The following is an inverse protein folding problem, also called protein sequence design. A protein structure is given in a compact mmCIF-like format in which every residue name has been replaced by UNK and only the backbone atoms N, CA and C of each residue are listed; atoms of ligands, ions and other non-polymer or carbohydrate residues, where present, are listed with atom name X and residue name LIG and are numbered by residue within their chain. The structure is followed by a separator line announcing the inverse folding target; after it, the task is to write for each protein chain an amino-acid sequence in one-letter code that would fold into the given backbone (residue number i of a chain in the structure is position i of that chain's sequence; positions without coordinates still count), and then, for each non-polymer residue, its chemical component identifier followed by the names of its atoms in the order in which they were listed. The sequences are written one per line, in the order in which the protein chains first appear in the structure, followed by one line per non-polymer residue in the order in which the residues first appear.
data_IF_220845005472
#
_entry.id   IF_220845005472
#
_cell.length_a   1.000
_cell.length_b   1.000
_cell.length_c   1.000
_cell.angle_alpha   90.00
_cell.angle_beta   90.00
_cell.angle_gamma   90.00
#
_symmetry.space_group_name_H-M   'P 1'
#
loop_
_entity.id
_entity.type
_entity.pdbx_description
1 polymer ?
#
# COMPACT_ATOMS: atom_id res chain seq x y z
N UNK A 1 7.69 -9.33 8.42
CA UNK A 1 6.63 -8.27 8.86
C UNK A 1 7.48 -7.22 8.54
N UNK A 2 6.96 -5.84 7.95
CA UNK A 2 7.55 -4.52 8.05
C UNK A 2 8.16 -3.87 8.97
N UNK A 3 9.90 -3.87 9.57
CA UNK A 3 10.43 -2.74 10.84
C UNK A 3 10.38 -1.64 10.85
N UNK A 4 10.61 -1.04 11.47
CA UNK A 4 9.94 0.15 12.29
C UNK A 4 10.15 1.53 11.60
N UNK A 5 9.24 1.79 10.90
CA UNK A 5 9.23 3.61 10.54
C UNK A 5 9.34 4.38 11.61
N UNK A 6 10.47 4.68 11.85
CA UNK A 6 11.31 5.87 12.94
C UNK A 6 11.47 6.93 12.38
N UNK A 7 11.09 7.96 12.19
CA UNK A 7 12.24 9.68 12.03
C UNK A 7 12.54 9.88 13.69
N UNK A 8 13.22 11.09 13.48
CA UNK A 8 14.29 11.36 14.56
C UNK A 8 13.19 12.19 15.75
N UNK A 9 13.07 12.08 16.66
CA UNK A 9 12.56 13.01 17.25
C UNK A 9 12.87 14.32 17.55
N UNK A 10 12.00 15.17 17.45
CA UNK A 10 12.08 16.41 17.78
C UNK A 10 11.26 17.11 16.99
N UNK A 11 10.90 16.84 15.50
CA UNK A 11 10.27 17.18 14.31
C UNK A 11 11.24 18.83 13.79
N UNK A 12 11.04 19.58 12.80
CA UNK A 12 11.92 20.54 12.21
C UNK A 12 12.13 21.26 13.27
N UNK A 13 13.45 21.91 13.58
CA UNK A 13 13.56 22.74 14.26
C UNK A 13 13.25 24.10 14.28
N UNK A 14 12.29 24.66 15.63
CA UNK A 14 11.57 26.31 14.95
C UNK A 14 12.37 27.06 14.38
N UNK A 15 12.11 27.30 13.34
CA UNK A 15 12.67 28.92 12.52
C UNK A 15 12.21 30.00 13.68
N UNK A 16 13.47 30.32 13.99
CA UNK A 16 13.63 32.05 14.75
C UNK A 16 12.65 32.75 14.06
N UNK A 17 11.85 33.43 14.30
CA UNK A 17 10.86 34.61 13.93
C UNK A 17 10.06 34.89 13.15
N UNK A 18 9.17 34.13 13.67
CA UNK A 18 7.74 34.42 14.07
C UNK A 18 7.12 34.62 15.21
N UNK A 19 7.31 35.66 16.06
CA UNK A 19 6.31 36.00 16.74
C UNK A 19 5.24 35.87 16.79
N UNK A 20 4.06 34.71 17.55
CA UNK A 20 2.93 35.00 17.01
C UNK A 20 2.23 36.10 17.94
N UNK A 21 1.55 36.76 17.52
CA UNK A 21 0.69 38.13 18.37
C UNK A 21 -0.47 37.00 19.20
N UNK A 22 -0.37 37.12 20.53
CA UNK A 22 -1.41 36.23 21.72
C UNK A 22 -3.00 36.90 21.36
N UNK A 23 -3.29 35.75 21.08
CA UNK A 23 -4.96 35.90 20.93
C UNK A 23 -5.57 34.46 22.02
N UNK A 24 -5.88 35.46 23.33
CA UNK A 24 -7.09 34.58 24.36
C UNK A 24 -8.24 34.53 23.86
N UNK A 25 -8.81 33.53 23.00
CA UNK A 25 -10.32 33.14 23.33
C UNK A 25 -10.24 31.36 23.12
N UNK A 26 -11.02 31.23 24.58
CA UNK A 26 -11.51 30.41 25.32
C UNK A 26 -12.12 30.61 26.88
N UNK A 27 -13.44 31.01 26.53
CA UNK A 27 -14.26 31.24 28.00
C UNK A 27 -14.59 30.05 28.43
N UNK A 28 -14.40 29.46 29.74
CA UNK A 28 -15.35 28.60 29.98
C UNK A 28 -16.65 28.40 30.33
N UNK A 29 -17.80 27.70 29.82
CA UNK A 29 -19.28 27.52 30.59
C UNK A 29 -18.91 26.48 31.81
N UNK A 30 -18.56 27.02 33.30
CA UNK A 30 -18.53 26.13 34.31
C UNK A 30 -20.44 25.96 34.92
N UNK A 31 -20.54 24.90 35.33
CA UNK A 31 -21.04 24.38 36.48
C UNK A 31 -23.11 23.88 36.02
N UNK A 32 -23.32 22.72 36.40
CA UNK A 32 -24.30 22.46 37.45
C UNK A 32 -24.32 21.11 37.88
N UNK A 33 -24.99 20.63 38.42
CA UNK A 33 -24.91 19.79 39.53
C UNK A 33 -25.15 17.94 39.38
N UNK A 34 -24.48 17.15 40.20
CA UNK A 34 -25.05 15.74 40.60
C UNK A 34 -26.26 16.32 40.89
N UNK A 35 -26.86 15.06 40.53
CA UNK A 35 -27.72 13.59 41.83
C UNK A 35 -28.39 12.57 41.74
N UNK A 36 -27.80 11.52 41.80
CA UNK A 36 -28.89 10.45 42.15
C UNK A 36 -29.37 8.92 41.09
N UNK A 37 -28.17 7.80 41.22
CA UNK A 37 -28.37 6.92 41.58
C UNK A 37 -27.90 5.47 41.61
N UNK A 38 -27.25 5.31 42.76
CA UNK A 38 -26.68 3.71 42.73
C UNK A 38 -27.72 2.96 44.16
N UNK A 39 -27.48 1.75 44.40
CA UNK A 39 -27.22 0.37 43.56
C UNK A 39 -28.06 -0.69 43.54
N UNK A 40 -28.09 -1.45 42.79
CA UNK A 40 -28.68 -3.12 42.76
C UNK A 40 -27.53 -4.27 43.15
N UNK A 41 -27.55 -5.29 44.24
CA UNK A 41 -26.99 -5.42 44.39
C UNK A 41 -26.65 -7.18 43.66
N UNK A 42 -25.61 -7.90 43.89
CA UNK A 42 -25.21 -9.72 44.06
C UNK A 42 -25.66 -10.68 44.11
N UNK A 43 -25.83 -11.87 43.62
CA UNK A 43 -25.63 -13.32 44.58
C UNK A 43 -25.69 -14.18 43.38
N UNK A 44 -25.12 -15.48 43.48
CA UNK A 44 -23.49 -16.05 44.33
C UNK A 44 -23.74 -17.69 43.91
N UNK A 45 -22.40 -18.52 44.12
CA UNK A 45 -22.21 -19.68 44.30
C UNK A 45 -20.61 -20.09 44.10
N UNK A 46 -19.99 -20.10 44.77
CA UNK A 46 -20.17 -20.85 46.09
C UNK A 46 -18.39 -21.18 46.43
N UNK A 47 -18.36 -21.15 47.49
CA UNK A 47 -16.87 -21.68 48.44
C UNK A 47 -16.88 -23.03 49.05
N UNK A 48 -16.04 -23.55 48.07
CA UNK A 48 -15.31 -25.17 49.19
C UNK A 48 -13.50 -25.37 48.81
N UNK A 49 -12.89 -24.69 50.25
CA UNK A 49 -11.84 -25.27 50.05
C UNK A 49 -11.61 -26.72 50.67
N UNK A 50 -10.12 -27.27 51.00
CA UNK A 50 -8.72 -26.81 51.03
C UNK A 50 -7.72 -27.29 50.52
N UNK A 51 -6.28 -26.25 50.88
CA UNK A 51 -5.10 -27.18 51.44
C UNK A 51 -4.82 -28.11 50.54
N UNK A 52 -3.23 -27.41 49.37
CA UNK A 52 -2.42 -28.07 48.74
C UNK A 52 -1.47 -27.03 48.89
N UNK A 53 0.22 -27.64 50.25
CA UNK A 53 0.91 -26.77 49.98
C UNK A 53 1.97 -27.16 48.44
N UNK A 54 2.52 -26.07 48.00
CA UNK A 54 3.76 -25.83 47.39
C UNK A 54 4.80 -25.96 47.89
N UNK A 55 5.92 -27.01 47.56
CA UNK A 55 7.20 -26.46 48.40
C UNK A 55 7.61 -25.66 47.05
N UNK A 56 8.85 -24.99 48.34
CA UNK A 56 9.77 -24.07 47.39
C UNK A 56 10.65 -24.27 46.23
N UNK A 57 10.72 -23.62 45.69
CA UNK A 57 11.72 -23.53 44.14
C UNK A 57 13.02 -23.78 44.81
N UNK A 58 14.21 -24.51 44.42
CA UNK A 58 15.86 -23.95 44.71
C UNK A 58 16.16 -23.13 43.75
N UNK A 59 17.83 -22.50 44.17
CA UNK A 59 18.22 -21.08 43.13
C UNK A 59 19.07 -21.65 41.96
N UNK A 60 19.30 -20.86 41.66
CA UNK A 60 19.45 -20.77 40.31
C UNK A 60 21.22 -21.81 39.67
N UNK A 61 20.73 -22.56 38.70
CA UNK A 61 21.83 -23.51 38.22
C UNK A 61 22.74 -22.90 37.03
N UNK A 62 23.76 -22.70 36.53
CA UNK A 62 24.03 -22.55 35.20
C UNK A 62 23.61 -23.31 34.30
N UNK A 63 23.80 -22.83 32.65
CA UNK A 63 23.13 -23.67 31.74
C UNK A 63 24.85 -24.52 31.24
N UNK A 64 24.49 -25.60 31.12
CA UNK A 64 25.59 -26.39 30.27
C UNK A 64 26.47 -26.03 29.18
N UNK A 65 28.04 -26.37 29.45
CA UNK A 65 28.78 -25.99 28.42
C UNK A 65 28.42 -26.99 27.07
N UNK A 66 28.50 -26.38 25.86
CA UNK A 66 28.76 -27.45 24.73
C UNK A 66 30.10 -27.53 24.30
N UNK A 67 30.27 -29.17 23.33
CA UNK A 67 31.71 -29.74 23.63
C UNK A 67 32.47 -28.33 22.66
N UNK A 68 33.42 -28.42 22.71
CA UNK A 68 34.54 -27.77 22.04
C UNK A 68 34.77 -27.78 21.05
N UNK A 69 34.86 -26.91 19.77
CA UNK A 69 35.10 -26.99 18.69
C UNK A 69 36.77 -27.71 17.94
N UNK A 70 36.69 -28.85 17.28
CA UNK A 70 37.97 -29.35 17.09
C UNK A 70 38.93 -28.54 16.23
N UNK A 71 40.39 -29.04 16.59
CA UNK A 71 41.58 -28.40 15.77
C UNK A 71 41.42 -28.29 14.09
N UNK A 72 41.97 -27.31 13.61
CA UNK A 72 42.15 -27.13 12.17
C UNK A 72 43.26 -28.42 11.44
N UNK A 73 43.12 -29.05 10.22
CA UNK A 73 43.82 -29.85 9.70
C UNK A 73 45.07 -29.33 9.35
N UNK A 74 46.05 -29.87 9.92
CA UNK A 74 47.66 -30.25 10.20
C UNK A 74 48.20 -30.38 8.54
N UNK A 75 49.12 -29.43 7.95
CA UNK A 75 50.04 -29.92 7.08
C UNK A 75 51.10 -30.51 7.44
N UNK A 76 51.14 -31.50 5.95
CA UNK A 76 52.61 -32.48 5.98
C UNK A 76 53.06 -32.33 4.11
N UNK A 77 54.57 -32.13 4.05
CA UNK A 77 55.20 -31.60 3.93
C UNK A 77 55.51 -31.98 1.97
N UNK A 78 56.61 -31.09 2.14
CA UNK A 78 57.65 -31.00 0.61
C UNK A 78 57.70 -31.57 -0.36
N UNK A 79 57.82 -31.38 -2.08
CA UNK A 79 58.92 -31.32 -2.51
C UNK A 79 59.15 -30.43 -3.89
N UNK A 80 60.19 -29.47 -3.98
CA UNK A 80 60.47 -28.18 -5.32
C UNK A 80 60.60 -28.60 -5.98
N UNK A 81 61.35 -27.60 -7.13
CA UNK A 81 61.03 -26.10 -7.77
C UNK A 81 61.03 -26.50 -9.39
N UNK A 82 60.16 -24.89 -10.05
CA UNK A 82 61.57 -24.79 -10.85
C UNK A 82 60.82 -23.13 -11.00
N UNK A 83 61.44 -22.44 -11.16
CA UNK A 83 61.87 -21.08 -11.74
C UNK A 83 60.55 -20.30 -12.40
N UNK A 84 61.25 -18.42 -11.21
CA UNK A 84 60.78 -17.35 -12.12
C UNK A 84 61.87 -16.98 -11.76
N UNK A 85 62.12 -15.89 -13.07
CA UNK A 85 62.59 -14.36 -12.07
C UNK A 85 62.07 -13.27 -12.90
N UNK A 86 62.45 -11.81 -13.09
CA UNK A 86 62.38 -11.12 -11.90
C UNK A 86 61.59 -9.62 -12.17
N UNK A 87 60.96 -9.11 -11.32
CA UNK A 87 59.97 -7.67 -11.64
C UNK A 87 61.75 -6.56 -11.16
N UNK A 88 61.91 -5.88 -12.20
CA UNK A 88 61.77 -4.27 -11.90
C UNK A 88 61.55 -3.25 -12.55
N UNK A 89 61.24 -1.73 -12.40
CA UNK A 89 59.85 -1.51 -12.83
C UNK A 89 60.73 0.18 -13.92
N UNK A 90 59.48 0.36 -14.59
CA UNK A 90 59.47 1.75 -15.36
C UNK A 90 58.26 3.02 -15.00
N UNK A 91 58.81 3.86 -14.78
CA UNK A 91 57.92 5.07 -14.63
C UNK A 91 56.98 5.77 -16.00
N UNK A 92 56.31 6.72 -16.01
CA UNK A 92 56.29 7.40 -17.22
C UNK A 92 54.93 7.10 -18.48
N UNK A 93 54.63 8.08 -19.11
CA UNK A 93 53.61 9.31 -18.44
C UNK A 93 52.37 9.73 -19.39
N UNK A 94 51.85 10.62 -18.55
CA UNK A 94 50.22 11.10 -19.05
C UNK A 94 50.81 11.94 -21.16
N UNK A 95 49.94 11.15 -21.71
CA UNK A 95 49.62 12.28 -23.35
C UNK A 95 48.36 11.23 -24.44
N UNK A 96 47.98 11.81 -24.93
CA UNK A 96 47.27 12.02 -25.91
C UNK A 96 46.75 10.73 -26.48
N UNK A 97 45.55 11.29 -27.31
CA UNK A 97 44.68 10.92 -28.26
C UNK A 97 43.36 10.02 -28.73
N UNK A 98 42.38 10.14 -28.73
CA UNK A 98 40.86 10.43 -28.67
C UNK A 98 41.07 9.23 -30.44
N UNK A 99 40.29 8.20 -30.66
CA UNK A 99 40.01 7.69 -32.23
C UNK A 99 38.39 8.20 -32.10
N UNK A 100 37.99 8.01 -33.21
CA UNK A 100 36.91 8.86 -34.24
C UNK A 100 35.98 7.79 -33.80
N UNK A 101 34.22 7.88 -33.52
CA UNK A 101 33.15 8.32 -34.07
C UNK A 101 32.73 6.93 -34.77
N UNK A 102 32.13 6.44 -34.35
CA UNK A 102 30.47 6.22 -34.62
C UNK A 102 29.45 5.80 -33.87
N UNK A 103 28.32 5.95 -33.57
CA UNK A 103 27.26 6.03 -33.95
C UNK A 103 26.25 5.50 -33.77
N UNK A 104 25.05 6.39 -32.77
CA UNK A 104 23.86 5.77 -32.31
C UNK A 104 22.95 6.61 -31.85
N UNK A 105 22.02 6.62 -32.40
CA UNK A 105 20.84 7.97 -31.91
C UNK A 105 20.05 7.68 -30.66
N UNK A 106 20.10 9.06 -30.49
CA UNK A 106 19.32 9.91 -28.94
C UNK A 106 18.23 10.32 -29.58
N UNK A 107 16.82 9.73 -28.83
CA UNK A 107 15.84 10.77 -29.26
C UNK A 107 15.60 12.04 -28.28
N UNK A 108 15.03 13.67 -28.59
CA UNK A 108 15.47 14.48 -28.44
C UNK A 108 14.33 15.08 -27.40
N UNK A 109 14.71 16.15 -26.13
CA UNK A 109 13.80 16.38 -25.16
C UNK A 109 14.76 16.83 -23.61
N UNK A 110 14.37 17.96 -23.99
CA UNK A 110 15.27 18.59 -22.31
C UNK A 110 16.10 19.28 -22.77
N UNK A 111 16.36 20.96 -23.09
CA UNK A 111 17.59 21.46 -23.03
C UNK A 111 17.29 22.59 -21.46
N UNK A 112 18.40 22.37 -20.98
CA UNK A 112 18.65 22.83 -19.89
C UNK A 112 18.97 24.98 -20.27
N UNK A 113 18.67 25.83 -19.40
CA UNK A 113 18.93 26.73 -19.52
C UNK A 113 20.13 27.19 -19.08
N UNK A 114 21.06 27.71 -19.43
CA UNK A 114 22.85 28.24 -19.14
C UNK A 114 22.77 29.12 -17.97
N UNK A 115 23.60 29.07 -16.86
CA UNK A 115 24.13 29.74 -15.75
C UNK A 115 25.13 30.48 -16.31
N UNK A 116 24.99 31.97 -16.46
CA UNK A 116 25.80 33.00 -17.06
C UNK A 116 26.61 33.99 -15.55
N UNK A 117 27.98 33.40 -15.90
CA UNK A 117 29.16 34.29 -14.94
C UNK A 117 29.01 35.70 -15.60
N UNK A 118 29.73 36.78 -15.25
CA UNK A 118 29.69 37.86 -15.13
C UNK A 118 31.01 38.29 -15.86
N UNK A 119 31.26 39.33 -16.43
CA UNK A 119 32.46 39.99 -17.01
C UNK A 119 31.92 41.59 -17.68
N UNK A 120 33.19 42.31 -17.49
CA UNK A 120 32.99 43.44 -16.91
C UNK A 120 32.98 44.85 -17.97
N UNK A 121 32.57 45.93 -17.57
CA UNK A 121 33.50 47.16 -17.98
C UNK A 121 32.59 48.15 -18.43
N UNK A 122 32.72 49.48 -18.09
CA UNK A 122 31.74 50.72 -18.75
C UNK A 122 31.20 51.91 -18.11
N UNK A 123 31.97 52.86 -17.51
CA UNK A 123 31.68 54.04 -17.28
C UNK A 123 30.91 54.90 -17.66
N UNK A 124 30.63 55.53 -17.17
CA UNK A 124 29.51 56.70 -17.31
C UNK A 124 28.49 57.93 -16.83
N UNK A 125 29.22 58.34 -15.62
CA UNK A 125 28.60 59.97 -15.17
C UNK A 125 27.05 59.80 -14.82
N UNK A 126 26.84 61.22 -13.83
CA UNK A 126 26.17 61.50 -12.92
C UNK A 126 24.48 62.02 -13.15
N UNK A 127 23.31 61.71 -12.89
CA UNK A 127 22.27 62.66 -12.74
C UNK A 127 21.30 61.81 -12.30
N UNK A 128 21.06 63.26 -10.67
CA UNK A 128 20.04 63.48 -9.89
C UNK A 128 19.13 62.22 -9.38
N UNK A 129 18.54 62.91 -8.24
CA UNK A 129 17.79 62.11 -7.37
C UNK A 129 16.29 62.26 -7.80
N UNK A 130 15.97 61.20 -9.01
CA UNK A 130 14.68 60.69 -8.75
C UNK A 130 13.79 59.79 -8.30
N UNK A 131 12.46 60.02 -7.56
CA UNK A 131 11.84 59.13 -6.50
C UNK A 131 11.74 57.56 -7.17
N UNK A 132 11.42 56.83 -6.12
CA UNK A 132 10.74 55.64 -6.55
C UNK A 132 9.71 54.86 -7.99
N UNK A 133 10.19 54.21 -8.73
CA UNK A 133 8.93 53.64 -9.78
C UNK A 133 7.80 53.26 -9.23
N UNK A 134 6.71 54.02 -9.12
CA UNK A 134 5.30 52.97 -9.26
C UNK A 134 5.86 52.02 -9.71
N UNK A 135 5.64 50.97 -8.89
CA UNK A 135 4.76 49.72 -9.36
C UNK A 135 4.14 49.47 -9.98
N UNK A 136 3.68 49.21 -11.33
CA UNK A 136 2.16 48.86 -12.47
C UNK A 136 1.72 47.32 -11.07
N UNK A 137 0.63 47.86 -10.75
CA UNK A 137 -0.20 46.96 -10.01
C UNK A 137 -0.71 45.93 -11.13
N UNK A 138 -0.49 44.52 -11.18
CA UNK A 138 -0.69 43.55 -12.24
C UNK A 138 -1.83 43.25 -11.42
N UNK A 139 -3.19 43.53 -12.38
CA UNK A 139 -4.97 43.40 -11.77
C UNK A 139 -4.46 41.86 -11.56
N UNK A 140 -4.59 41.76 -10.37
CA UNK A 140 -4.87 39.91 -9.88
C UNK A 140 -6.59 39.54 -9.86
N UNK A 141 -7.01 38.86 -10.93
CA UNK A 141 -8.24 38.43 -11.41
C UNK A 141 -9.35 37.90 -9.92
N UNK A 142 -10.42 38.91 -9.51
CA UNK A 142 -10.58 38.37 -8.22
C UNK A 142 -11.56 36.78 -9.06
N UNK A 143 -11.62 36.24 -7.57
CA UNK A 143 -11.93 34.68 -7.62
C UNK A 143 -13.46 34.78 -7.82
N UNK A 144 -14.22 33.84 -8.82
CA UNK A 144 -15.65 34.60 -8.94
C UNK A 144 -15.98 34.00 -7.66
N UNK A 145 -17.25 35.06 -7.21
CA UNK A 145 -18.37 34.89 -6.11
C UNK A 145 -18.79 33.78 -6.07
N UNK A 146 -19.44 33.91 -4.75
CA UNK A 146 -19.98 32.84 -4.16
C UNK A 146 -21.19 32.63 -5.13
N UNK A 147 -20.94 31.83 -6.17
CA UNK A 147 -22.13 31.19 -7.33
C UNK A 147 -23.49 31.31 -6.41
N UNK A 148 -24.71 31.93 -6.60
CA UNK A 148 -25.89 31.41 -6.01
C UNK A 148 -26.34 30.07 -6.45
N UNK A 149 -25.91 29.59 -5.40
CA UNK A 149 -27.06 27.88 -5.39
C UNK A 149 -27.80 27.75 -6.03
N UNK A 150 -27.91 26.78 -7.04
CA UNK A 150 -29.12 26.82 -7.69
C UNK A 150 -29.82 25.16 -7.06
N UNK A 151 -31.15 26.04 -6.68
CA UNK A 151 -32.26 24.98 -5.91
C UNK A 151 -32.02 24.14 -6.46
N UNK A 152 -32.24 22.68 -6.17
CA UNK A 152 -32.63 22.02 -7.25
C UNK A 152 -33.98 21.62 -7.34
N UNK A 153 -34.34 21.48 -8.76
CA UNK A 153 -36.10 21.73 -9.62
C UNK A 153 -36.31 20.49 -9.00
N UNK A 154 -37.30 19.85 -8.23
CA UNK A 154 -37.99 18.95 -7.81
C UNK A 154 -38.72 18.33 -9.29
N UNK A 155 -38.61 17.34 -9.57
CA UNK A 155 -39.19 16.46 -10.55
C UNK A 155 -40.75 16.84 -10.46
N UNK A 156 -41.39 17.18 -11.35
CA UNK A 156 -42.68 17.35 -11.40
C UNK A 156 -43.42 15.83 -10.81
N UNK A 157 -44.64 15.60 -9.76
CA UNK A 157 -45.30 14.76 -8.88
C UNK A 157 -45.26 13.44 -10.62
N UNK A 158 -46.06 13.74 -11.23
CA UNK A 158 -46.78 13.49 -12.55
C UNK A 158 -45.63 12.34 -13.17
N UNK A 159 -44.26 12.76 -13.30
CA UNK A 159 -43.60 11.89 -14.05
C UNK A 159 -42.85 10.35 -12.86
N UNK A 160 -42.80 10.98 -11.45
CA UNK A 160 -42.56 9.52 -10.58
C UNK A 160 -43.67 8.35 -10.33
N UNK A 161 -45.40 9.33 -10.71
CA UNK A 161 -46.26 8.33 -10.65
C UNK A 161 -46.27 7.60 -11.83
N UNK A 162 -46.20 8.38 -12.93
CA UNK A 162 -46.39 7.08 -14.10
C UNK A 162 -44.88 6.50 -14.48
N UNK A 163 -44.24 6.42 -13.70
CA UNK A 163 -42.83 5.66 -13.54
C UNK A 163 -43.58 4.25 -12.85
N UNK A 164 -44.01 4.56 -11.54
CA UNK A 164 -44.55 3.66 -10.58
C UNK A 164 -45.85 2.83 -10.82
N UNK A 165 -46.06 3.45 -12.18
CA UNK A 165 -47.82 2.43 -12.64
C UNK A 165 -46.85 1.87 -13.68
N UNK A 166 -46.25 2.27 -14.61
CA UNK A 166 -45.50 1.22 -15.79
C UNK A 166 -44.70 0.41 -15.01
N UNK A 167 -43.83 0.52 -13.80
CA UNK A 167 -43.17 -0.89 -13.22
C UNK A 167 -44.21 -1.68 -12.59
N UNK A 168 -45.31 -1.74 -12.43
CA UNK A 168 -46.15 -2.56 -11.67
C UNK A 168 -47.07 -2.77 -12.58
N UNK A 169 -47.26 -2.78 -14.05
CA UNK A 169 -48.22 -2.95 -15.13
C UNK A 169 -47.33 -4.50 -15.37
N UNK A 170 -45.81 -4.06 -15.84
CA UNK A 170 -44.76 -5.04 -16.38
C UNK A 170 -44.30 -6.32 -14.99
N UNK A 171 -44.47 -5.74 -13.78
CA UNK A 171 -44.45 -6.98 -13.17
C UNK A 171 -45.93 -7.78 -12.81
N UNK A 172 -46.65 -7.61 -12.86
CA UNK A 172 -48.19 -7.63 -13.77
C UNK A 172 -48.49 -8.55 -14.51
N UNK A 173 -47.62 -8.03 -15.77
CA UNK A 173 -47.48 -9.20 -17.01
C UNK A 173 -46.69 -10.19 -17.33
N UNK A 174 -45.82 -10.20 -16.73
CA UNK A 174 -44.60 -11.21 -16.16
C UNK A 174 -44.74 -12.43 -15.76
N UNK A 175 -45.61 -12.73 -14.96
CA UNK A 175 -46.03 -14.02 -13.83
C UNK A 175 -47.34 -14.89 -14.71
N UNK A 176 -47.64 -14.47 -15.92
CA UNK A 176 -48.75 -15.52 -16.55
C UNK A 176 -47.91 -16.30 -17.82
N UNK A 177 -46.71 -16.72 -17.39
CA UNK A 177 -46.16 -17.69 -18.92
C UNK A 177 -45.41 -18.46 -18.09
N UNK A 178 -45.31 -19.11 -17.66
CA UNK A 178 -44.13 -19.78 -16.61
C UNK A 178 -44.72 -21.25 -16.02
N UNK A 179 -46.27 -21.58 -16.62
CA UNK A 179 -46.80 -22.97 -15.74
C UNK A 179 -47.39 -23.47 -17.05
N UNK A 180 -47.20 -24.70 -17.62
CA UNK A 180 -47.46 -26.04 -18.07
C UNK A 180 -46.21 -27.01 -18.50
N UNK A 181 -45.84 -27.87 -17.97
CA UNK A 181 -45.64 -29.01 -18.62
C UNK A 181 -44.46 -30.01 -17.89
N UNK A 182 -45.13 -31.22 -17.30
CA UNK A 182 -44.26 -32.05 -16.96
C UNK A 182 -44.84 -32.82 -15.57
N UNK A 183 -45.56 -34.10 -16.09
CA UNK A 183 -45.77 -34.84 -15.40
C UNK A 183 -45.50 -36.57 -16.18
N UNK A 184 -44.84 -37.52 -15.09
CA UNK A 184 -44.50 -38.83 -15.40
C UNK A 184 -46.06 -39.23 -15.54
N UNK A 185 -45.74 -40.80 -16.46
CA UNK A 185 -46.36 -41.97 -15.59
C UNK A 185 -45.42 -43.49 -16.04
N UNK A 186 -45.16 -43.92 -15.39
CA UNK A 186 -45.18 -45.52 -15.18
C UNK A 186 -46.11 -46.91 -14.78
N UNK A 187 -45.78 -47.66 -15.08
CA UNK A 187 -46.36 -48.29 -15.66
C UNK A 187 -47.28 -49.74 -14.94
N UNK A 188 -47.91 -50.60 -15.12
CA UNK A 188 -48.37 -52.38 -15.10
C UNK A 188 -49.25 -52.71 -15.02
N UNK A 189 -49.84 -53.88 -15.54
CA UNK A 189 -50.74 -55.22 -15.70
C UNK A 189 -52.01 -54.87 -15.88
N UNK A 190 -52.45 -56.42 -16.60
CA UNK A 190 -53.41 -56.81 -16.73
C UNK A 190 -53.76 -57.64 -17.59
N UNK A 191 -54.51 -58.84 -17.82
CA UNK A 191 -54.05 -59.61 -18.66
C UNK A 191 -55.33 -60.20 -19.47
N UNK A 192 -54.93 -61.16 -20.42
CA UNK A 192 -56.05 -62.31 -21.68
C UNK A 192 -56.88 -61.55 -22.37
N UNK A 193 -56.99 -62.13 -23.59
CA UNK A 193 -57.19 -63.67 -24.07
C UNK A 193 -57.83 -63.37 -25.38
N UNK A 194 -56.95 -64.45 -26.17
CA UNK A 194 -57.23 -65.14 -27.65
C UNK A 194 -58.31 -64.49 -28.85
N UNK A 195 -57.81 -64.10 -29.91
CA UNK A 195 -58.88 -64.62 -30.55
C UNK A 195 -57.87 -65.06 -32.26
N UNK A 196 -58.00 -65.77 -33.38
CA UNK A 196 -57.63 -66.52 -34.40
C UNK A 196 -57.30 -65.77 -35.39
N UNK A 197 -56.66 -66.07 -36.88
CA UNK A 197 -55.92 -65.36 -37.82
C UNK A 197 -56.65 -65.28 -38.78
N UNK A 198 -56.33 -63.98 -39.72
CA UNK A 198 -57.21 -63.69 -41.00
C UNK A 198 -55.78 -63.54 -41.90
N UNK A 199 -55.58 -64.38 -43.09
CA UNK A 199 -54.06 -64.00 -43.52
C UNK A 199 -54.58 -63.06 -44.98
N UNK A 200 -53.53 -61.45 -44.64
CA UNK A 200 -53.56 -60.58 -45.99
C UNK A 200 -52.21 -59.74 -46.21
N UNK A 201 -51.52 -59.62 -46.77
CA UNK A 201 -50.88 -60.28 -48.21
C UNK A 201 -49.29 -59.48 -48.32
N UNK A 202 -48.79 -60.59 -48.91
CA UNK A 202 -46.86 -60.46 -48.80
C UNK A 202 -46.97 -59.03 -49.01
N UNK A 203 -45.86 -58.11 -48.54
CA UNK A 203 -45.49 -57.16 -49.04
C UNK A 203 -44.04 -56.73 -50.01
N UNK A 204 -44.24 -56.24 -50.76
CA UNK A 204 -43.15 -55.85 -52.07
C UNK A 204 -42.30 -55.74 -51.12
N UNK A 205 -40.64 -56.27 -51.99
CA UNK A 205 -39.33 -55.98 -51.15
C UNK A 205 -39.16 -54.39 -51.31
N UNK A 206 -39.18 -53.81 -50.23
CA UNK A 206 -38.48 -52.36 -49.95
C UNK A 206 -37.00 -52.23 -50.32
N UNK A 207 -36.61 -51.11 -51.38
CA UNK A 207 -35.25 -51.20 -51.84
C UNK A 207 -34.75 -50.64 -50.47
N UNK A 208 -33.23 -51.53 -50.27
CA UNK A 208 -32.38 -51.68 -49.31
C UNK A 208 -32.06 -49.98 -49.37
N UNK A 209 -32.37 -49.02 -48.08
CA UNK A 209 -31.16 -47.72 -48.00
C UNK A 209 -30.25 -48.06 -48.34
N UNK A 210 -28.73 -47.25 -49.24
CA UNK A 210 -27.74 -47.26 -49.59
C UNK A 210 -27.13 -46.78 -48.38
N UNK A 211 -26.03 -47.03 -47.60
CA UNK A 211 -25.60 -46.77 -46.50
C UNK A 211 -25.41 -45.17 -46.11
N UNK A 212 -25.68 -44.44 -46.03
CA UNK A 212 -25.67 -42.90 -45.72
C UNK A 212 -23.84 -42.62 -45.45
N UNK A 213 -23.10 -42.21 -45.71
CA UNK A 213 -21.75 -42.05 -45.15
C UNK A 213 -21.38 -41.22 -44.14
N UNK A 214 -20.92 -42.15 -42.83
CA UNK A 214 -20.38 -41.73 -41.48
C UNK A 214 -20.02 -40.54 -41.59
N UNK A 215 -20.17 -39.67 -41.14
CA UNK A 215 -19.66 -38.00 -40.99
C UNK A 215 -18.10 -38.26 -40.20
N UNK A 216 -17.19 -38.18 -41.32
CA UNK A 216 -15.49 -38.31 -40.47
C UNK A 216 -15.64 -37.43 -38.97
N UNK A 217 -15.27 -37.82 -37.88
CA UNK A 217 -14.94 -36.99 -37.14
C UNK A 217 -14.25 -35.84 -36.82
N UNK A 218 -15.29 -34.39 -36.69
CA UNK A 218 -14.40 -33.31 -37.06
C UNK A 218 -13.38 -33.68 -35.83
N UNK A 219 -11.90 -33.07 -36.18
CA UNK A 219 -10.39 -33.08 -35.30
C UNK A 219 -11.07 -32.19 -33.98
N UNK A 220 -10.89 -32.72 -32.95
CA UNK A 220 -10.94 -32.30 -31.47
C UNK A 220 -9.75 -31.00 -31.84
N UNK A 221 -10.14 -29.64 -31.85
CA UNK A 221 -9.11 -28.83 -31.83
C UNK A 221 -8.12 -28.91 -29.81
N UNK A 222 -7.10 -28.80 -30.25
CA UNK A 222 -5.92 -29.42 -29.59
C UNK A 222 -6.52 -28.11 -28.36
N UNK A 223 -6.19 -28.37 -26.94
CA UNK A 223 -6.48 -28.01 -25.97
C UNK A 223 -5.54 -26.69 -26.15
N UNK A 224 -5.75 -25.31 -26.26
CA UNK A 224 -5.17 -24.47 -26.20
C UNK A 224 -4.37 -24.08 -24.72
N UNK A 225 -2.84 -24.47 -24.84
CA UNK A 225 -2.12 -24.44 -24.00
C UNK A 225 -2.35 -23.07 -22.92
N UNK A 226 -2.66 -23.54 -21.69
CA UNK A 226 -2.95 -22.72 -20.33
C UNK A 226 -1.87 -22.15 -20.48
N UNK A 227 -1.62 -20.36 -20.31
CA UNK A 227 -0.85 -19.69 -19.56
C UNK A 227 0.10 -19.91 -18.21
N UNK A 228 1.33 -20.11 -18.57
CA UNK A 228 2.02 -20.32 -17.37
C UNK A 228 1.64 -19.32 -16.22
N UNK A 229 1.90 -19.27 -14.95
CA UNK A 229 1.36 -18.56 -14.21
C UNK A 229 2.70 -17.95 -13.94
N UNK A 230 2.90 -16.18 -13.85
CA UNK A 230 3.67 -15.48 -13.46
C UNK A 230 5.08 -15.93 -12.10
N UNK A 231 6.04 -15.56 -12.89
CA UNK A 231 7.20 -16.27 -12.07
C UNK A 231 7.20 -15.00 -10.67
N UNK A 232 7.76 -14.96 -9.51
CA UNK A 232 7.88 -14.41 -8.53
C UNK A 232 8.49 -12.60 -9.26
N UNK A 233 9.40 -12.92 -10.05
CA UNK A 233 10.32 -12.23 -10.55
C UNK A 233 9.26 -11.25 -11.30
N UNK A 234 8.88 -11.69 -12.05
CA UNK A 234 7.79 -11.29 -13.25
C UNK A 234 6.87 -10.12 -12.10
N UNK A 235 5.87 -10.84 -11.00
CA UNK A 235 4.93 -10.54 -10.44
C UNK A 235 5.68 -9.00 -9.52
N UNK A 236 6.59 -8.72 -9.22
CA UNK A 236 7.14 -7.52 -8.51
C UNK A 236 7.77 -6.33 -9.73
N UNK A 237 7.91 -6.96 -10.84
CA UNK A 237 8.87 -6.11 -11.95
C UNK A 237 7.43 -5.52 -12.45
N UNK A 238 6.46 -6.56 -13.39
CA UNK A 238 5.82 -6.09 -14.29
C UNK A 238 4.19 -5.97 -13.68
N UNK A 239 4.10 -6.07 -12.31
CA UNK A 239 2.54 -5.87 -11.72
C UNK A 239 1.85 -5.09 -12.54
N UNK A 240 0.26 -5.63 -13.05
CA UNK A 240 -0.29 -4.45 -13.39
C UNK A 240 -0.70 -3.62 -12.63
N UNK A 241 -0.44 -3.40 -11.50
CA UNK A 241 -0.81 -1.93 -10.59
C UNK A 241 -0.01 -0.88 -11.34
N UNK A 242 1.50 -1.06 -11.78
CA UNK A 242 1.50 -0.18 -12.36
C UNK A 242 1.64 1.00 -13.93
N UNK A 243 0.36 0.06 -14.54
CA UNK A 243 0.35 1.06 -15.55
C UNK A 243 -1.46 1.12 -15.02
N UNK A 244 -1.84 1.30 -14.15
CA UNK A 244 -3.59 1.82 -13.77
C UNK A 244 -3.82 3.66 -14.14
N UNK A 245 -2.31 3.89 -13.80
CA UNK A 245 -2.42 5.27 -13.74
C UNK A 245 -2.65 6.08 -12.62
N UNK A 246 -3.17 7.69 -12.65
CA UNK A 246 -3.61 7.94 -11.53
C UNK A 246 -4.36 7.68 -10.28
N UNK A 247 -4.61 7.60 -9.01
CA UNK A 247 -5.33 7.41 -8.23
C UNK A 247 -6.21 7.93 -7.65
N UNK A 248 -7.64 7.75 -7.07
CA UNK A 248 -8.82 8.91 -6.97
C UNK A 248 -8.23 9.60 -5.74
N UNK A 249 -8.62 10.83 -5.72
CA UNK A 249 -8.60 11.10 -4.38
C UNK A 249 -10.45 10.59 -3.64
N UNK A 250 -9.96 10.49 -2.40
CA UNK A 250 -10.98 10.21 -0.92
C UNK A 250 -12.16 11.02 -0.84
N UNK A 251 -11.53 12.16 -0.86
CA UNK A 251 -12.12 13.28 -0.33
C UNK A 251 -12.38 13.32 1.14
N UNK A 252 -12.06 12.59 1.66
CA UNK A 252 -12.07 12.58 3.15
C UNK A 252 -10.99 14.10 3.59
N UNK A 253 -12.06 14.11 4.84
CA UNK A 253 -11.01 15.74 5.51
C UNK A 253 -10.24 14.47 6.77
N UNK A 254 -9.02 15.16 7.38
CA UNK A 254 -8.35 14.66 7.95
C UNK A 254 -9.19 14.45 9.17
N UNK A 255 -9.08 13.12 9.91
CA UNK A 255 -10.19 13.62 10.89
C UNK A 255 -9.72 14.27 12.49
N UNK A 256 -10.75 14.93 13.00
CA UNK A 256 -10.12 16.07 14.11
C UNK A 256 -9.73 14.97 15.59
N UNK A 257 -9.70 13.80 15.60
CA UNK A 257 -9.29 13.04 17.15
C UNK A 257 -7.90 13.23 17.16
N UNK A 258 -7.41 13.38 18.16
CA UNK A 258 -5.77 13.52 18.40
C UNK A 258 -5.73 11.98 19.28
N UNK A 259 -4.23 11.90 19.19
CA UNK A 259 -3.81 10.41 20.02
C UNK A 259 -3.45 11.18 21.68
N UNK A 260 -4.26 11.93 22.20
CA UNK A 260 -4.13 12.18 23.94
C UNK A 260 -4.71 11.05 24.62
N UNK A 261 -5.96 9.93 23.86
CA UNK A 261 -5.78 8.95 24.64
C UNK A 261 -6.21 7.41 23.69
N UNK A 262 -6.04 6.63 24.05
CA UNK A 262 -5.89 5.35 23.07
C UNK A 262 -7.13 5.23 22.37
N UNK A 263 -8.25 5.26 22.90
CA UNK A 263 -9.56 5.72 22.20
C UNK A 263 -9.77 6.54 21.38
N UNK A 264 -9.32 7.35 21.41
CA UNK A 264 -8.64 8.89 20.64
C UNK A 264 -8.21 8.22 19.43
N UNK A 265 -6.99 7.74 19.51
CA UNK A 265 -6.44 7.33 18.44
C UNK A 265 -6.99 6.61 17.87
N UNK A 266 -7.27 5.16 18.07
CA UNK A 266 -8.27 4.38 17.84
C UNK A 266 -9.30 4.84 16.94
N UNK A 267 -10.01 6.12 17.11
CA UNK A 267 -11.27 6.70 17.11
C UNK A 267 -10.05 7.50 15.41
N UNK A 268 -9.19 8.11 15.00
CA UNK A 268 -8.35 9.00 14.16
C UNK A 268 -7.99 7.62 13.61
N UNK A 269 -7.54 6.69 13.28
CA UNK A 269 -7.23 5.33 12.22
C UNK A 269 -8.68 4.79 11.76
N UNK A 270 -9.78 4.26 12.75
CA UNK A 270 -10.70 4.29 12.16
C UNK A 270 -11.82 5.25 11.17
N UNK A 271 -11.59 6.52 11.15
CA UNK A 271 -11.89 7.30 10.49
C UNK A 271 -11.25 7.35 9.46
N UNK A 272 -9.50 7.34 9.02
CA UNK A 272 -8.82 7.28 8.18
C UNK A 272 -9.28 6.20 7.23
N UNK A 273 -8.99 4.74 7.60
CA UNK A 273 -9.31 3.39 7.28
C UNK A 273 -10.10 3.54 5.82
N UNK A 274 -11.39 4.21 5.84
CA UNK A 274 -12.32 3.98 4.81
C UNK A 274 -11.84 4.61 4.02
N UNK A 275 -11.02 6.11 3.64
CA UNK A 275 -10.52 7.14 2.68
C UNK A 275 -9.58 6.10 2.40
N UNK A 276 -8.34 5.30 2.83
CA UNK A 276 -7.46 4.83 2.02
C UNK A 276 -8.32 3.79 0.95
N UNK A 277 -9.48 3.12 1.50
CA UNK A 277 -10.09 1.91 0.89
C UNK A 277 -10.66 2.68 0.05
N UNK A 278 -11.13 4.12 -0.19
CA UNK A 278 -11.99 4.67 -1.43
C UNK A 278 -10.89 4.40 -2.41
N UNK A 279 -9.38 5.30 -2.11
CA UNK A 279 -8.72 5.56 -3.38
C UNK A 279 -8.39 4.73 -3.75
N UNK A 280 -7.86 3.68 -2.74
CA UNK A 280 -6.90 2.28 -3.51
C UNK A 280 -8.09 1.52 -4.59
N UNK A 281 -9.69 1.19 -3.76
CA UNK A 281 -10.33 -0.29 -4.05
C UNK A 281 -10.30 -0.01 -6.16
N UNK A 282 -10.72 1.52 -6.59
CA UNK A 282 -10.80 1.73 -8.18
C UNK A 282 -9.77 1.22 -8.70
N UNK A 283 -8.36 1.58 -8.33
CA UNK A 283 -7.26 1.21 -8.73
C UNK A 283 -6.65 -0.40 -8.35
N UNK A 284 -6.91 -1.02 -7.93
CA UNK A 284 -6.43 -1.87 -7.45
C UNK A 284 -7.57 -3.20 -8.21
N UNK A 285 -9.07 -2.85 -8.34
CA UNK A 285 -9.90 -3.63 -9.35
C UNK A 285 -9.22 -3.42 -10.89
N UNK A 286 -8.76 -1.90 -10.85
CA UNK A 286 -8.73 -1.96 -12.66
C UNK A 286 -7.28 -2.67 -13.07
N UNK A 287 -6.75 -2.89 -11.99
CA UNK A 287 -5.50 -4.07 -12.30
C UNK A 287 -5.88 -4.98 -12.25
N UNK A 288 -7.17 -5.60 -12.10
CA UNK A 288 -8.04 -6.99 -12.20
C UNK A 288 -7.56 -7.84 -11.08
N UNK A 289 -6.75 -6.48 -9.83
CA UNK A 289 -6.59 -8.01 -8.49
C UNK A 289 -8.37 -8.02 -7.46
N UNK A 290 -8.41 -8.97 -7.00
CA UNK A 290 -9.26 -8.68 -5.93
C UNK A 290 -9.08 -7.82 -4.46
N UNK A 291 -10.14 -7.13 -4.53
CA UNK A 291 -9.75 -6.09 -3.30
C UNK A 291 -10.11 -6.86 -2.04
N UNK A 292 -10.01 -6.36 -0.89
CA UNK A 292 -10.69 -6.42 0.19
C UNK A 292 -10.07 -5.54 1.34
N UNK A 293 -10.39 -5.09 1.74
CA UNK A 293 -10.13 -4.22 3.20
C UNK A 293 -9.44 -4.31 4.39
N UNK A 294 -8.03 -3.89 4.59
CA UNK A 294 -7.50 -4.25 5.78
C UNK A 294 -8.24 -3.89 6.72
N UNK A 295 -7.85 -4.34 8.36
CA UNK A 295 -8.26 -4.13 9.98
C UNK A 295 -7.48 -2.70 10.05
N UNK A 296 -7.63 -2.33 11.45
CA UNK A 296 -6.93 -1.28 11.98
C UNK A 296 -6.77 -1.80 13.33
N UNK A 297 -5.84 -1.85 14.12
CA UNK A 297 -5.83 -2.27 15.81
C UNK A 297 -4.91 -1.17 16.42
N UNK A 298 -4.99 -0.56 17.20
CA UNK A 298 -4.36 0.57 17.93
C UNK A 298 -3.91 -0.30 19.09
N UNK A 299 -2.26 -0.20 20.04
CA UNK A 299 -2.37 -1.13 20.73
C UNK A 299 -1.42 -0.15 22.01
N UNK A 300 -1.07 -0.55 22.66
CA UNK A 300 -0.27 0.25 23.70
C UNK A 300 0.16 -0.87 24.72
N UNK A 301 1.54 -0.17 24.88
CA UNK A 301 2.34 -1.31 25.36
C UNK A 301 3.07 -2.55 24.55
N UNK A 302 2.73 -3.67 25.26
CA UNK A 302 2.94 -5.07 24.49
C UNK A 302 2.01 -5.58 23.91
N UNK A 303 1.94 -6.12 22.64
CA UNK A 303 1.48 -6.94 21.52
C UNK A 303 1.70 -7.79 21.22
N UNK A 304 0.68 -8.86 21.82
CA UNK A 304 0.75 -10.50 20.88
C UNK A 304 -0.18 -10.20 19.81
N UNK A 305 0.15 -10.44 18.74
CA UNK A 305 -0.55 -10.83 17.69
C UNK A 305 -0.05 -12.42 16.72
N UNK A 306 -0.77 -12.56 16.01
CA UNK A 306 -0.91 -13.35 14.95
C UNK A 306 0.61 -13.20 14.02
N UNK A 307 1.42 -12.38 14.28
CA UNK A 307 2.78 -11.92 13.40
C UNK A 307 3.61 -11.83 14.56
N UNK A 308 3.17 -12.22 15.86
CA UNK A 308 4.26 -12.04 16.75
C UNK A 308 4.12 -10.94 17.93
N UNK A 309 5.05 -11.05 18.79
CA UNK A 309 4.89 -10.13 19.70
C UNK A 309 5.72 -9.06 19.46
N UNK A 310 4.99 -7.46 19.98
CA UNK A 310 5.47 -6.42 19.58
C UNK A 310 5.80 -5.12 20.79
N UNK A 311 6.45 -3.98 20.63
CA UNK A 311 6.66 -3.53 21.28
C UNK A 311 5.94 -2.02 21.36
N UNK A 312 5.67 -1.32 22.25
CA UNK A 312 4.69 -0.15 22.33
C UNK A 312 5.20 0.79 21.37
N UNK A 313 6.12 0.77 20.52
CA UNK A 313 6.81 1.78 19.50
C UNK A 313 6.64 1.46 18.15
N UNK A 314 5.84 0.35 17.63
CA UNK A 314 6.43 0.25 16.26
C UNK A 314 4.90 -0.07 15.48
N UNK A 315 4.67 0.28 14.44
CA UNK A 315 3.75 0.63 13.61
C UNK A 315 4.01 -0.90 12.56
N UNK A 316 2.96 -1.87 12.61
CA UNK A 316 3.70 -2.55 11.12
C UNK A 316 2.40 -3.20 10.63
N UNK A 317 2.15 -3.86 9.21
CA UNK A 317 1.66 -4.57 8.99
C UNK A 317 1.62 -6.56 9.19
N UNK A 318 0.65 -6.78 9.32
CA UNK A 318 0.29 -8.31 9.07
C UNK A 318 -0.39 -8.61 8.70
N UNK A 319 0.14 -9.55 7.38
CA UNK A 319 -0.19 -9.83 6.15
C UNK A 319 -1.20 -11.16 6.06
N UNK A 320 -0.49 -12.01 7.33
CA UNK A 320 -2.06 -13.24 7.56
C UNK A 320 -2.69 -12.85 8.28
N UNK A 321 -3.26 -11.56 8.57
CA UNK A 321 -4.78 -11.95 9.68
C UNK A 321 -5.36 -9.62 8.67
N UNK A 322 -4.27 -9.51 8.11
CA UNK A 322 -4.68 -8.21 6.85
C UNK A 322 -4.72 -7.40 7.84
N UNK A 323 -3.92 -7.38 8.86
CA UNK A 323 -4.42 -5.93 10.06
C UNK A 323 -2.92 -4.94 10.07
N UNK A 324 -3.32 -3.56 9.97
CA UNK A 324 -2.48 -2.33 10.40
C UNK A 324 -2.55 -2.23 12.07
N UNK A 325 -1.49 -2.33 12.50
CA UNK A 325 -1.39 -2.08 13.45
C UNK A 325 -0.27 -0.49 14.47
N UNK A 326 -1.35 -0.03 15.12
CA UNK A 326 -0.46 1.57 15.15
C UNK A 326 -0.24 1.60 16.79
N UNK A 327 1.05 2.21 16.96
CA UNK A 327 1.32 2.46 18.36
C UNK A 327 1.00 3.50 18.96
N UNK A 328 0.18 3.40 19.94
CA UNK A 328 -0.70 4.74 20.61
C UNK A 328 0.40 5.68 21.36
N UNK A 329 1.19 4.50 22.30
CA UNK A 329 2.76 5.22 23.27
C UNK A 329 3.76 5.80 22.34
N UNK A 330 3.96 6.01 20.90
CA UNK A 330 4.33 7.22 19.78
C UNK A 330 3.91 7.43 19.41
N UNK A 331 2.55 7.72 19.29
CA UNK A 331 1.75 8.96 18.64
C UNK A 331 1.39 9.84 20.10
N UNK A 332 1.32 9.64 20.88
CA UNK A 332 1.12 10.47 22.02
C UNK A 332 2.11 11.02 22.43
N UNK A 333 3.29 10.30 22.60
CA UNK A 333 4.68 10.98 22.84
C UNK A 333 4.96 12.35 21.78
N UNK A 334 4.64 11.70 20.59
CA UNK A 334 5.34 12.82 19.55
C UNK A 334 4.00 13.48 19.51
N UNK A 335 3.34 13.91 19.59
CA UNK A 335 2.01 14.40 19.54
C UNK A 335 2.46 15.64 20.49
N UNK A 336 2.84 15.47 21.83
CA UNK A 336 3.05 16.24 23.07
C UNK A 336 4.28 16.78 22.76
N UNK A 337 4.92 16.80 22.25
CA UNK A 337 6.44 17.39 21.66
C UNK A 337 5.86 18.23 20.59
N UNK A 338 5.43 18.05 19.51
CA UNK A 338 5.19 18.87 18.29
C UNK A 338 4.25 17.91 17.37
N UNK A 339 2.30 18.57 17.65
CA UNK A 339 1.23 18.45 17.09
C UNK A 339 1.11 17.96 16.26
N UNK A 340 1.56 19.18 14.98
CA UNK A 340 1.81 19.20 13.79
C UNK A 340 2.43 18.04 13.22
N UNK A 341 3.86 17.90 13.56
CA UNK A 341 4.30 16.74 13.15
C UNK A 341 4.04 15.49 13.21
N UNK A 342 3.34 14.81 14.67
CA UNK A 342 3.00 13.83 15.11
C UNK A 342 1.47 13.64 13.35
N UNK A 343 1.03 15.04 13.24
CA UNK A 343 0.04 14.18 12.87
C UNK A 343 0.45 14.08 11.30
N UNK A 344 1.18 14.69 11.02
CA UNK A 344 1.95 14.35 9.77
C UNK A 344 2.78 12.86 9.73
N UNK A 345 3.42 12.57 10.77
CA UNK A 345 3.81 10.98 11.21
C UNK A 345 2.94 10.11 10.75
N UNK A 346 1.52 10.41 11.59
CA UNK A 346 0.46 9.72 12.06
C UNK A 346 0.11 9.42 10.83
N UNK A 347 0.03 9.77 9.80
CA UNK A 347 -0.81 9.68 8.37
C UNK A 347 -0.11 9.41 7.61
N UNK A 348 1.15 9.59 7.32
CA UNK A 348 2.66 8.98 6.91
C UNK A 348 2.58 7.40 7.17
N UNK A 349 2.50 7.16 8.34
CA UNK A 349 3.16 5.30 8.78
C UNK A 349 1.67 4.87 8.16
N UNK A 350 0.49 5.30 8.66
CA UNK A 350 -0.78 4.81 8.71
C UNK A 350 -1.00 4.45 7.05
N UNK A 351 -0.28 5.58 6.21
CA UNK A 351 -0.35 5.31 4.47
C UNK A 351 0.36 4.20 4.08
N UNK A 352 2.06 4.11 5.00
CA UNK A 352 2.64 3.08 4.40
C UNK A 352 2.42 1.77 5.09
N UNK A 353 1.71 1.86 5.99
CA UNK A 353 1.29 0.43 6.37
C UNK A 353 0.25 -0.74 5.48
N UNK A 354 -0.68 0.68 4.94
CA UNK A 354 -1.92 0.56 4.00
C UNK A 354 -0.97 0.18 2.76
N UNK A 355 0.38 0.87 2.47
CA UNK A 355 1.16 0.36 0.83
C UNK A 355 1.81 -1.31 1.24
N UNK A 356 1.96 -2.01 2.39
CA UNK A 356 2.31 -3.08 2.35
C UNK A 356 0.77 -3.94 2.06
N UNK A 357 -0.57 -3.63 2.70
CA UNK A 357 -1.55 -3.93 2.14
C UNK A 357 -1.82 -3.97 0.86
N UNK A 358 -1.65 -2.66 0.05
CA UNK A 358 -1.66 -2.71 -1.28
C UNK A 358 -0.68 -3.72 -1.79
N UNK A 359 0.51 -3.87 -1.27
CA UNK A 359 1.51 -4.80 -2.12
C UNK A 359 0.73 -6.45 -1.60
N UNK A 360 -0.20 -6.77 -0.56
CA UNK A 360 -0.61 -8.10 -0.61
C UNK A 360 -1.51 -8.21 -1.32
N UNK A 361 -2.35 -7.60 -1.14
CA UNK A 361 -3.41 -7.95 -2.64
C UNK A 361 -3.00 -7.69 -4.12
N UNK A 362 -2.07 -7.31 -4.21
CA UNK A 362 -1.76 -7.32 -5.88
C UNK A 362 -0.75 -8.10 -5.63
N UNK A 363 -0.44 -9.05 -4.64
CA UNK A 363 0.61 -10.42 -5.12
C UNK A 363 2.03 -9.89 -4.49
N UNK A 364 2.43 -8.41 -5.25
CA UNK A 364 3.84 -8.51 -4.62
C UNK A 364 4.60 -8.82 -3.67
N UNK A 365 3.68 -8.46 -2.49
CA UNK A 365 4.46 -8.93 -1.40
C UNK A 365 4.77 -10.55 -0.70
N UNK A 366 4.03 -11.43 -1.45
CA UNK A 366 4.20 -12.53 -1.05
C UNK A 366 5.44 -12.94 -2.63
N UNK A 367 5.54 -12.55 -3.36
CA UNK A 367 6.13 -12.67 -4.13
C UNK A 367 7.89 -12.23 -3.98
N UNK A 368 7.97 -11.24 -3.25
CA UNK A 368 9.35 -10.74 -2.56
C UNK A 368 9.93 -11.65 -1.78
N UNK A 369 8.95 -11.53 -0.85
CA UNK A 369 9.30 -12.80 0.35
C UNK A 369 9.75 -14.44 -0.16
N UNK A 370 9.16 -14.87 -1.61
CA UNK A 370 9.51 -15.51 -2.30
C UNK A 370 11.04 -15.54 -2.68
N UNK A 371 11.00 -14.44 -2.99
CA UNK A 371 12.60 -13.82 -3.83
C UNK A 371 13.63 -13.51 -2.85
N UNK A 372 13.35 -13.37 -1.83
CA UNK A 372 13.74 -12.94 -0.28
C UNK A 372 14.62 -14.29 -0.42
N UNK A 373 14.12 -14.78 0.01
CA UNK A 373 13.97 -16.87 0.71
C UNK A 373 15.12 -17.22 -0.22
N UNK A 374 15.40 -16.93 -1.28
CA UNK A 374 16.33 -17.37 -2.88
C UNK A 374 17.56 -16.65 -2.50
N UNK A 375 17.69 -15.81 -1.80
CA UNK A 375 18.42 -14.89 -2.28
C UNK A 375 19.86 -15.50 -1.60
N UNK A 376 21.26 -15.46 -2.19
CA UNK A 376 22.45 -15.97 -1.80
C UNK A 376 22.97 -15.36 -0.47
N UNK A 377 22.95 -14.36 -0.05
CA UNK A 377 23.48 -13.71 1.39
C UNK A 377 22.69 -12.54 1.77
N UNK A 378 23.01 -12.12 2.80
CA UNK A 378 22.30 -11.51 3.53
C UNK A 378 22.33 -10.11 3.19
N UNK A 379 23.13 -9.59 2.47
CA UNK A 379 23.11 -8.37 1.81
C UNK A 379 22.02 -8.35 0.39
N UNK A 380 22.12 -9.63 -0.27
CA UNK A 380 20.38 -9.66 -1.36
C UNK A 380 19.30 -9.69 -0.75
N UNK A 381 19.37 -10.20 0.38
CA UNK A 381 18.40 -10.48 1.34
C UNK A 381 17.67 -8.85 1.56
N UNK A 382 18.71 -8.10 2.52
CA UNK A 382 18.65 -6.62 2.96
C UNK A 382 17.97 -5.95 1.75
N UNK A 383 18.89 -6.11 0.44
CA UNK A 383 18.02 -4.88 -0.82
C UNK A 383 17.19 -5.41 -1.04
N UNK A 384 16.44 -6.48 -1.30
CA UNK A 384 15.11 -7.28 -1.56
C UNK A 384 14.05 -6.19 -0.33
N UNK A 385 14.63 -6.60 0.90
CA UNK A 385 13.29 -5.99 1.86
C UNK A 385 13.50 -4.37 1.40
N UNK A 386 14.65 -3.75 1.31
CA UNK A 386 14.55 -2.19 1.37
C UNK A 386 13.53 -1.99 0.02
N UNK A 387 13.46 -2.74 -1.33
CA UNK A 387 12.78 -2.41 -2.10
C UNK A 387 10.96 -2.41 -1.59
N UNK A 388 10.98 -3.41 -0.83
CA UNK A 388 9.60 -3.78 -0.77
C UNK A 388 9.26 -2.61 0.61
N UNK A 389 10.38 -2.19 1.12
CA UNK A 389 9.78 -1.37 2.23
C UNK A 389 10.00 -0.30 1.55
N UNK A 390 10.59 0.29 0.74
CA UNK A 390 10.44 1.90 0.04
C UNK A 390 9.51 1.85 -0.98
N UNK A 391 9.10 0.76 -1.44
CA UNK A 391 8.00 0.41 -2.17
C UNK A 391 6.48 1.18 -1.30
N UNK A 392 6.20 0.28 -0.46
CA UNK A 392 5.54 0.58 0.57
C UNK A 392 5.34 2.45 1.08
N UNK A 393 6.68 3.12 1.60
CA UNK A 393 6.47 3.93 1.54
C UNK A 393 5.85 5.25 0.10
N UNK A 394 6.71 4.65 -1.04
CA UNK A 394 6.09 5.28 -2.29
C UNK A 394 4.69 5.09 -2.58
N UNK A 395 3.48 3.90 -2.14
CA UNK A 395 2.74 3.69 -2.52
C UNK A 395 1.55 4.22 -1.28
N UNK A 396 1.89 4.11 -0.14
CA UNK A 396 1.55 5.40 0.74
C UNK A 396 1.75 7.02 0.69
N UNK A 397 2.56 6.92 0.20
CA UNK A 397 2.79 8.86 -0.39
C UNK A 397 1.75 8.92 -1.56
N UNK A 398 1.84 7.79 -2.77
CA UNK A 398 0.30 8.14 -3.99
C UNK A 398 -1.06 8.40 -3.39
N UNK A 399 -1.26 8.16 -1.83
CA UNK A 399 -2.23 8.44 -1.06
C UNK A 399 -2.34 9.62 -0.94
N UNK A 400 -1.40 10.32 0.10
CA UNK A 400 -1.56 11.21 0.32
C UNK A 400 -0.97 12.54 -0.56
N UNK A 401 -0.66 12.55 -1.63
CA UNK A 401 -0.43 12.97 -2.97
C UNK A 401 -1.97 13.50 -3.67
N UNK A 402 -2.64 12.05 -3.77
CA UNK A 402 -4.31 12.12 -4.09
C UNK A 402 -5.23 12.69 -3.33
N UNK A 403 -5.14 12.79 -1.99
CA UNK A 403 -5.67 13.20 -1.11
C UNK A 403 -5.49 14.66 -0.38
N UNK A 404 -4.41 15.33 -0.86
CA UNK A 404 -3.77 16.68 -0.59
C UNK A 404 -4.39 17.81 -0.31
N UNK A 405 -5.80 18.06 -0.76
CA UNK A 405 -6.59 19.30 -1.33
C UNK A 405 -7.40 18.48 0.08
N UNK A 406 -7.96 17.56 0.70
CA UNK A 406 -8.80 16.86 1.73
C UNK A 406 -8.18 16.58 2.71
N UNK A 407 -6.87 16.08 3.00
CA UNK A 407 -6.48 15.94 4.26
C UNK A 407 -5.07 16.10 3.91
N UNK A 408 -5.34 17.99 3.85
CA UNK A 408 -4.32 18.89 3.65
C UNK A 408 -2.98 18.64 3.79
N UNK A 409 -2.50 17.93 3.36
CA UNK A 409 -0.85 17.36 3.42
C UNK A 409 -0.26 18.79 2.35
N UNK A 410 -0.45 19.85 2.74
CA UNK A 410 -0.03 21.33 2.56
C UNK A 410 0.41 22.14 3.60
N UNK A 411 0.66 23.15 3.61
CA UNK A 411 1.52 24.14 4.51
C UNK A 411 2.25 23.78 5.53
N UNK A 412 2.34 23.85 6.64
CA UNK A 412 2.98 23.34 7.86
C UNK A 412 2.77 21.29 7.66
N UNK A 413 1.91 21.47 7.43
CA UNK A 413 1.69 19.62 8.02
C UNK A 413 2.52 19.45 5.94
N UNK A 414 2.67 19.75 5.42
CA UNK A 414 3.34 19.01 4.32
C UNK A 414 4.77 19.41 4.43
N UNK A 415 5.15 20.75 4.73
CA UNK A 415 6.61 20.79 5.96
C UNK A 415 7.04 20.12 6.61
N UNK A 416 6.17 19.32 7.67
CA UNK A 416 6.33 18.60 8.94
C UNK A 416 6.55 16.99 8.49
N UNK A 417 5.43 16.75 6.96
CA UNK A 417 6.03 15.52 6.18
C UNK A 417 6.99 15.64 5.62
N UNK A 418 7.30 16.13 4.84
CA UNK A 418 9.04 16.78 4.07
C UNK A 418 10.36 16.35 5.26
N UNK A 419 9.48 17.12 6.01
CA UNK A 419 10.72 17.00 6.98
C UNK A 419 11.10 14.83 7.70
N UNK A 420 10.03 15.13 7.93
CA UNK A 420 9.75 13.30 8.54
C UNK A 420 10.33 12.82 7.28
N UNK A 421 10.20 12.57 5.85
CA UNK A 421 10.49 11.68 4.63
C UNK A 421 11.82 11.87 4.22
N UNK A 422 12.61 12.84 4.57
CA UNK A 422 14.11 13.35 3.89
C UNK A 422 15.00 13.04 5.12
N UNK A 423 14.20 12.84 6.41
CA UNK A 423 15.49 12.36 7.86
C UNK A 423 15.22 11.25 8.32
N UNK A 424 14.08 10.26 7.76
CA UNK A 424 13.71 8.82 7.52
C UNK A 424 15.02 8.10 6.89
N UNK A 425 15.54 7.05 7.36
CA UNK A 425 16.16 5.66 6.58
C UNK A 425 16.63 5.59 7.72
N UNK A 426 17.53 3.99 7.41
CA UNK A 426 18.82 2.86 8.04
C UNK A 426 19.66 3.83 8.74
N UNK A 427 20.40 5.32 8.45
CA UNK A 427 21.32 5.61 8.85
C UNK A 427 21.16 6.28 10.58
N UNK A 428 19.54 6.15 10.83
CA UNK A 428 19.34 6.65 12.46
C UNK A 428 19.18 5.81 13.43
N UNK A 429 19.42 4.64 13.20
CA UNK A 429 19.11 3.32 13.70
C UNK A 429 19.95 2.58 13.77
N UNK A 430 20.97 2.38 14.04
CA UNK A 430 22.38 1.44 13.34
C UNK A 430 21.70 0.13 14.20
N UNK A 431 21.08 -0.04 15.53
CA UNK A 431 21.10 -1.24 16.26
C UNK A 431 19.29 -2.10 15.45
N UNK A 432 18.78 -1.25 14.20
CA UNK A 432 17.53 -2.30 13.62
C UNK A 432 17.77 -2.61 12.47
N UNK A 433 17.02 -3.32 11.99
CA UNK A 433 16.95 -4.06 10.60
C UNK A 433 17.38 -2.78 9.55
N UNK A 434 18.63 -2.08 8.48
CA UNK A 434 18.65 -1.40 7.79
C UNK A 434 17.74 -1.59 6.34
N UNK A 435 16.11 -2.10 6.69
CA UNK A 435 15.73 -2.18 5.35
C UNK A 435 15.08 -1.34 4.51
N UNK A 436 14.75 0.12 5.45
CA UNK A 436 14.20 1.28 4.69
C UNK A 436 14.92 2.25 3.86
N UNK A 437 16.09 1.51 3.19
CA UNK A 437 16.74 2.34 2.51
C UNK A 437 17.04 3.61 2.84
N UNK A 438 18.40 4.01 2.82
CA UNK A 438 18.93 5.72 3.61
C UNK A 438 17.73 7.01 3.61
N UNK A 439 18.51 7.75 3.95
CA UNK A 439 17.38 8.64 4.48
C UNK A 439 17.12 9.71 2.63
N UNK A 440 18.06 9.44 1.88
CA UNK A 440 17.54 10.31 0.17
C UNK A 440 16.74 8.98 -0.96
N UNK A 441 17.13 8.33 -0.24
CA UNK A 441 15.97 6.93 -1.23
C UNK A 441 14.53 7.49 -0.03
N UNK A 442 14.22 6.88 1.12
CA UNK A 442 13.26 7.32 1.65
C UNK A 442 12.48 8.44 1.21
N UNK A 443 13.06 9.45 1.05
CA UNK A 443 13.00 11.07 0.52
C UNK A 443 12.37 10.89 -0.59
N UNK A 444 13.50 10.45 -1.41
CA UNK A 444 13.33 10.01 -3.01
C UNK A 444 12.05 9.38 -3.50
N UNK A 445 11.53 7.86 -2.80
CA UNK A 445 10.61 7.48 -3.24
C UNK A 445 9.12 7.78 -2.64
N UNK A 446 9.22 8.45 -1.40
CA UNK A 446 7.78 9.29 -0.65
C UNK A 446 7.54 11.00 -1.77
N UNK A 447 8.29 11.13 -2.14
CA UNK A 447 8.34 12.55 -3.07
C UNK A 447 7.59 12.31 -4.15
N UNK A 448 8.33 11.50 -4.88
CA UNK A 448 7.81 10.71 -6.03
C UNK A 448 6.83 9.99 -6.32
N UNK A 449 6.10 9.29 -4.83
CA UNK A 449 4.51 8.70 -4.87
C UNK A 449 3.38 10.28 -4.64
N UNK A 450 4.10 10.62 -3.55
CA UNK A 450 3.45 11.85 -3.55
C UNK A 450 2.78 13.20 -4.62
N UNK A 451 3.96 13.46 -5.06
CA UNK A 451 4.19 14.07 -6.65
C UNK A 451 3.46 13.68 -7.70
N UNK A 452 3.58 12.21 -8.16
CA UNK A 452 3.11 11.33 -9.34
C UNK A 452 1.58 11.13 -9.04
N UNK A 453 1.13 10.69 -7.43
CA UNK A 453 -0.17 9.84 -7.10
C UNK A 453 -0.61 9.01 -8.50
N UNK A 454 1.01 8.04 -8.64
CA UNK A 454 0.45 7.52 -9.69
C UNK A 454 1.58 6.17 -9.10
N UNK A 455 1.03 4.70 -8.82
CA UNK A 455 1.54 3.31 -8.49
C UNK A 455 2.33 3.44 -9.85
N UNK A 456 2.54 3.38 -11.24
CA UNK A 456 3.33 3.31 -11.66
C UNK A 456 5.08 3.69 -11.05
N UNK A 457 5.15 4.47 -10.76
CA UNK A 457 6.23 5.45 -10.21
C UNK A 457 6.42 4.84 -9.09
N UNK A 458 6.14 3.94 -8.56
CA UNK A 458 6.81 2.97 -7.15
C UNK A 458 7.32 1.86 -7.52
N UNK A 459 7.49 1.42 -8.68
CA UNK A 459 8.53 0.01 -9.00
C UNK A 459 9.69 0.26 -8.61
N UNK A 460 9.97 -0.10 -7.47
CA UNK A 460 11.26 -0.20 -7.09
C UNK A 460 12.37 -1.57 -7.30
N UNK A 461 11.28 -2.76 -7.48
CA UNK A 461 12.18 -3.93 -7.89
C UNK A 461 12.95 -4.04 -9.05
N UNK A 462 12.32 -2.72 -10.40
CA UNK A 462 13.32 -2.32 -11.74
C UNK A 462 14.66 -1.76 -10.91
N UNK A 463 14.45 -0.89 -10.23
CA UNK A 463 15.19 0.65 -9.57
C UNK A 463 17.02 -0.11 -9.76
N UNK A 464 17.90 0.91 -9.25
CA UNK A 464 19.25 0.44 -9.67
C UNK A 464 19.66 0.51 -7.70
N UNK A 465 20.22 -0.39 -7.37
CA UNK A 465 20.15 -0.61 -6.15
C UNK A 465 20.98 1.15 -5.13
N UNK A 466 21.53 2.00 -6.01
CA UNK A 466 21.76 3.29 -5.88
C UNK A 466 20.44 3.69 -5.11
N UNK A 467 19.60 4.05 -5.79
CA UNK A 467 18.18 4.74 -5.28
C UNK A 467 17.39 3.67 -4.24
N UNK A 468 17.66 2.58 -3.95
CA UNK A 468 17.35 1.71 -3.28
C UNK A 468 18.08 0.75 -2.01
N UNK A 469 19.36 1.55 -1.85
CA UNK A 469 20.23 1.47 -0.57
C UNK A 469 19.87 1.78 0.59
#
# INVERSE_FOLDING_TARGET
MSENWNPPPGGPPNEPGREEPNKQWWTQPSDEPDDFLSPGQPHPYQQQGPGGQQPPYPPHGQPPQGPPPGPPPGQMPGQSPWQRPPQQPQQFPYGGQQPPGRGGEVPPGWQYPPQGHPGPGGQGGPGGPGGPPMMAQIQIPRPPGPGRRRKPRRAPKALVIGLVVLAVLAIAGGVTAFVTMGKDDVPTTGPEVSATPTPTPTPTPTPTPTPTPTPTPKPTPKPKPTPKPPTPAQVVTQNKLYVTGLILASRCPEPTFRPTTPLATKAYYNRMLPCLNKSWYPTIKKAGFKYRAPKVVVYAGSLKSPCGIQTGSRAYYCGSVETIYMPYTSDNKNFKANPVYARALMANTFAHEYGHHVQLVTGILAASFQRERKMPNREARLQESRRRELQASCLGSVYLGADKQWFPMTGELLTAWQFAVKNSGDEFNPAKVRDHGNKNNHGWWSLRGYNSKNPGMCNTFTASAKVTS
#
